data_IF_227130366095
#
_entry.id   IF_227130366095
#
_cell.length_a   1.000
_cell.length_b   1.000
_cell.length_c   1.000
_cell.angle_alpha   90.00
_cell.angle_beta   90.00
_cell.angle_gamma   90.00
#
_symmetry.space_group_name_H-M   'P 1'
#
loop_
_entity.id
_entity.type
_entity.pdbx_description
1 polymer ?
#
# COMPACT_ATOMS: atom_id res chain seq x y z
N UNK A 1 3.75 -13.36 -11.25
CA UNK A 1 4.38 -13.72 -9.90
C UNK A 1 5.32 -12.72 -9.70
N UNK A 2 5.26 -11.71 -10.40
CA UNK A 2 6.21 -10.49 -10.05
C UNK A 2 6.12 -9.69 -9.03
N UNK A 3 4.94 -9.48 -8.80
CA UNK A 3 4.05 -8.71 -7.76
C UNK A 3 3.84 -9.02 -6.22
N UNK A 4 4.47 -10.47 -6.05
CA UNK A 4 4.80 -10.94 -4.18
C UNK A 4 6.25 -9.98 -3.99
N UNK A 5 7.34 -10.54 -5.37
CA UNK A 5 8.77 -10.00 -4.66
C UNK A 5 8.49 -8.43 -4.79
N UNK A 6 7.92 -7.67 -5.64
CA UNK A 6 7.61 -6.17 -4.86
C UNK A 6 7.46 -6.08 -3.94
N UNK A 7 6.15 -6.37 -3.68
CA UNK A 7 5.33 -6.57 -1.78
C UNK A 7 6.33 -6.32 -1.37
N UNK A 8 7.37 -7.74 -1.21
CA UNK A 8 8.18 -8.12 -0.37
C UNK A 8 9.62 -6.88 0.12
N UNK A 9 9.59 -6.19 -1.15
CA UNK A 9 10.67 -5.07 -1.17
C UNK A 9 9.99 -4.38 -0.38
N UNK A 10 8.56 -3.47 -1.52
CA UNK A 10 8.03 -2.50 -0.91
C UNK A 10 8.18 -2.57 0.73
N UNK A 11 7.95 -3.81 1.48
CA UNK A 11 7.77 -3.75 2.75
C UNK A 11 8.91 -3.71 3.35
N UNK A 12 9.97 -4.32 2.90
CA UNK A 12 11.42 -4.78 3.55
C UNK A 12 12.35 -3.23 3.35
N UNK A 13 12.39 -2.70 1.89
CA UNK A 13 13.21 -1.58 1.99
C UNK A 13 12.22 0.02 2.56
N UNK A 14 11.31 0.61 2.43
CA UNK A 14 10.98 1.60 2.81
C UNK A 14 10.70 1.25 4.34
N UNK A 15 9.45 0.26 4.56
CA UNK A 15 9.04 0.00 5.99
C UNK A 15 10.28 -0.51 6.86
N UNK A 16 11.59 -1.58 6.36
CA UNK A 16 12.25 -1.81 7.08
C UNK A 16 13.07 -0.37 7.11
N UNK A 17 13.41 0.25 6.44
CA UNK A 17 14.11 1.13 6.86
C UNK A 17 13.60 2.63 7.69
N UNK A 18 12.23 2.50 7.69
CA UNK A 18 11.65 3.54 8.44
C UNK A 18 11.60 2.71 10.06
N UNK A 19 11.47 1.40 10.15
CA UNK A 19 11.92 0.42 11.60
C UNK A 19 12.97 0.78 11.89
N UNK A 20 13.65 1.05 11.31
CA UNK A 20 15.47 0.90 11.29
C UNK A 20 15.91 2.07 12.50
N UNK A 21 15.16 3.70 11.00
CA UNK A 21 15.46 4.54 12.25
C UNK A 21 14.86 4.89 13.21
N UNK A 22 13.23 4.53 13.15
CA UNK A 22 12.67 4.66 14.34
C UNK A 22 13.51 3.90 15.93
N UNK A 23 14.09 3.11 15.31
CA UNK A 23 14.78 2.02 16.79
C UNK A 23 15.84 2.90 16.73
N UNK A 24 16.62 3.79 15.80
CA UNK A 24 18.46 4.21 16.21
C UNK A 24 18.44 5.09 16.20
N UNK A 25 17.92 6.40 15.55
CA UNK A 25 17.45 7.55 15.28
C UNK A 25 16.74 8.23 16.11
N UNK A 26 15.77 8.44 16.85
CA UNK A 26 14.56 8.51 17.26
C UNK A 26 14.19 7.74 18.64
N UNK A 27 14.49 9.05 19.41
CA UNK A 27 14.86 8.57 20.83
C UNK A 27 13.28 7.86 21.33
N UNK A 28 12.11 8.05 20.92
CA UNK A 28 10.27 8.42 21.03
C UNK A 28 9.78 8.55 19.63
N UNK A 29 8.39 8.00 19.38
CA UNK A 29 7.84 7.92 18.01
C UNK A 29 6.96 9.31 18.40
N UNK A 30 7.10 10.20 19.60
CA UNK A 30 6.17 11.22 19.40
C UNK A 30 7.72 12.11 19.02
N UNK A 31 8.72 12.28 18.85
CA UNK A 31 10.08 12.89 18.43
C UNK A 31 10.51 12.64 17.19
N UNK A 32 9.78 11.55 16.30
CA UNK A 32 9.98 11.79 14.92
C UNK A 32 8.33 12.22 14.81
N UNK A 33 7.07 12.38 15.18
CA UNK A 33 5.90 13.45 14.99
C UNK A 33 6.25 14.59 15.08
N UNK A 34 7.27 15.20 16.02
CA UNK A 34 7.44 16.39 16.22
C UNK A 34 8.16 16.98 15.27
N UNK A 35 8.69 16.11 14.32
CA UNK A 35 9.32 16.33 13.07
C UNK A 35 8.79 16.87 11.57
N UNK A 36 7.87 18.40 11.15
CA UNK A 36 7.42 19.10 10.42
C UNK A 36 7.22 18.00 8.89
N UNK A 37 8.72 17.40 8.45
CA UNK A 37 8.36 17.00 6.84
C UNK A 37 8.06 15.48 7.46
N UNK A 38 8.31 14.57 8.85
CA UNK A 38 7.58 13.32 8.78
C UNK A 38 6.07 13.43 9.16
N UNK A 39 5.53 14.66 9.55
CA UNK A 39 3.93 14.75 9.65
C UNK A 39 3.53 14.85 8.13
N UNK A 40 4.31 15.36 7.19
CA UNK A 40 3.48 16.36 5.91
C UNK A 40 3.66 14.81 5.38
N UNK A 41 4.84 14.13 4.95
CA UNK A 41 5.20 12.62 4.37
C UNK A 41 3.99 11.68 4.91
N UNK A 42 3.71 11.88 6.28
CA UNK A 42 2.51 11.09 6.73
C UNK A 42 1.35 11.24 6.67
N UNK A 43 0.88 12.25 6.13
CA UNK A 43 -0.45 12.76 5.77
C UNK A 43 -0.65 12.51 4.12
N UNK A 44 0.85 12.73 3.26
CA UNK A 44 0.34 12.57 2.42
C UNK A 44 -0.10 11.11 1.81
N UNK A 45 0.74 10.32 3.23
CA UNK A 45 0.52 8.71 2.77
C UNK A 45 -0.78 8.40 3.26
N UNK A 46 -1.08 8.94 3.96
CA UNK A 46 -2.49 8.66 4.90
C UNK A 46 -3.57 9.14 3.08
N UNK A 47 -3.60 10.32 2.65
CA UNK A 47 -4.27 10.68 1.77
C UNK A 47 -4.34 9.73 0.90
N UNK A 48 -3.27 9.62 0.38
CA UNK A 48 -3.02 8.67 -0.84
C UNK A 48 -3.62 7.50 -0.52
N UNK A 49 -3.44 6.96 0.66
CA UNK A 49 -3.99 5.47 1.08
C UNK A 49 -5.91 5.40 0.76
N UNK A 50 -5.90 6.86 1.56
CA UNK A 50 -7.46 6.84 0.93
C UNK A 50 -8.06 7.07 -0.49
N UNK A 51 -7.33 7.82 -0.92
CA UNK A 51 -7.68 8.67 -2.09
C UNK A 51 -7.48 6.58 -3.35
N UNK A 52 -6.87 6.33 -2.77
CA UNK A 52 -6.85 4.83 -3.82
C UNK A 52 -7.64 3.30 -3.12
N UNK A 53 -7.94 3.66 -2.02
CA UNK A 53 -9.34 2.77 -1.49
C UNK A 53 -10.20 3.75 -2.05
N UNK A 54 -10.63 4.92 -2.38
CA UNK A 54 -11.89 5.13 -2.76
C UNK A 54 -11.83 4.70 -4.22
N UNK A 55 -10.81 4.99 -4.84
CA UNK A 55 -10.86 4.20 -6.14
C UNK A 55 -11.21 2.67 -6.60
N UNK A 56 -10.61 2.41 -5.25
CA UNK A 56 -10.80 0.13 -5.26
C UNK A 56 -12.20 0.55 -5.05
N UNK A 57 -12.92 1.51 -4.20
CA UNK A 57 -14.36 1.08 -3.75
C UNK A 57 -15.20 1.62 -4.98
N UNK A 58 -15.03 2.09 -5.98
CA UNK A 58 -15.97 2.76 -6.93
C UNK A 58 -15.16 1.61 -8.22
N UNK A 59 -14.35 1.37 -8.24
CA UNK A 59 -13.83 0.42 -9.31
C UNK A 59 -13.18 -1.28 -8.90
N UNK A 60 -14.17 -1.97 -8.25
CA UNK A 60 -13.25 -3.15 -7.77
C UNK A 60 -12.08 -4.51 -8.79
N UNK A 61 -11.54 -4.36 -8.35
CA UNK A 61 -10.59 -5.11 -9.68
C UNK A 61 -10.72 -6.67 -9.19
N UNK A 62 -11.49 -7.15 -7.98
CA UNK A 62 -11.99 -8.40 -7.65
C UNK A 62 -12.78 -8.95 -6.32
N UNK A 63 -12.65 -9.96 -5.96
CA UNK A 63 -13.39 -10.21 -5.19
C UNK A 63 -13.02 -10.23 -3.69
N UNK A 64 -11.89 -9.48 -3.50
CA UNK A 64 -10.98 -8.63 -1.95
C UNK A 64 -11.61 -7.63 -2.33
N UNK A 65 -12.46 -7.33 -0.90
CA UNK A 65 -12.57 -5.61 -0.90
C UNK A 65 -11.87 -4.69 0.01
N UNK A 66 -12.35 -3.49 -0.71
CA UNK A 66 -11.32 -2.37 -0.93
C UNK A 66 -10.58 -2.04 0.46
N UNK A 67 -11.30 -2.27 1.75
CA UNK A 67 -11.10 -2.09 2.79
C UNK A 67 -9.91 -3.28 3.14
N UNK A 68 -9.74 -4.26 2.71
CA UNK A 68 -8.54 -4.46 3.08
C UNK A 68 -6.69 -4.21 2.43
N UNK A 69 -7.03 -2.91 1.34
CA UNK A 69 -6.14 -2.16 0.63
C UNK A 69 -5.65 -1.73 1.93
N UNK A 70 -6.36 -0.64 2.61
CA UNK A 70 -6.41 -0.08 3.99
C UNK A 70 -4.93 -0.76 5.17
N UNK A 71 -5.73 -1.92 5.02
CA UNK A 71 -5.77 -3.10 6.07
C UNK A 71 -4.04 -3.38 5.69
N UNK A 72 -4.07 -3.51 4.80
CA UNK A 72 -2.34 -4.04 4.09
C UNK A 72 -1.67 -2.61 4.18
N UNK A 73 -2.18 -1.58 3.29
CA UNK A 73 -0.91 -0.27 3.00
C UNK A 73 -0.58 0.11 5.03
N UNK A 74 -1.63 -0.02 6.05
CA UNK A 74 -1.57 0.34 7.07
C UNK A 74 -0.34 -1.09 8.07
N UNK A 75 -0.80 -2.18 7.48
CA UNK A 75 0.53 -3.16 8.26
C UNK A 75 1.98 -2.71 7.73
N UNK A 76 1.75 -2.39 6.25
CA UNK A 76 3.16 -1.88 5.71
C UNK A 76 3.29 -0.78 5.12
N UNK A 77 3.67 -0.24 3.87
CA UNK A 77 3.79 0.74 3.23
C UNK A 77 2.57 0.38 2.10
N UNK A 78 2.50 1.37 1.17
CA UNK A 78 1.73 1.74 -0.28
C UNK A 78 2.44 0.82 -1.04
N UNK A 79 3.78 0.77 -0.91
CA UNK A 79 4.32 0.00 -1.98
C UNK A 79 4.46 -1.49 -1.74
N UNK A 80 4.09 -1.74 -0.82
CA UNK A 80 3.81 -3.34 -0.38
C UNK A 80 2.18 -3.58 -0.40
N UNK A 81 1.38 -2.38 -0.31
CA UNK A 81 -0.33 -3.07 -0.19
C UNK A 81 -0.79 -2.94 -1.31
N UNK A 82 -0.22 -1.47 -2.36
CA UNK A 82 -0.40 -1.65 -3.78
C UNK A 82 -0.62 -3.37 -4.26
N UNK A 83 0.85 -3.98 -4.80
CA UNK A 83 1.02 -5.13 -5.23
C UNK A 83 0.13 -6.38 -4.76
N UNK A 84 0.29 -6.58 -3.30
CA UNK A 84 -0.05 -7.16 -2.86
C UNK A 84 -1.53 -7.55 -2.51
N UNK A 85 -2.20 -6.45 -2.86
CA UNK A 85 -3.91 -6.21 -3.14
C UNK A 85 -4.23 -6.69 -4.47
N UNK A 86 -3.33 -6.21 -5.42
CA UNK A 86 -3.41 -6.63 -6.91
C UNK A 86 -3.28 -8.10 -6.98
N UNK A 87 -2.46 -8.75 -6.46
CA UNK A 87 -1.98 -9.84 -6.24
C UNK A 87 -3.06 -10.74 -6.12
N UNK A 88 -3.72 -10.52 -4.60
CA UNK A 88 -4.71 -11.05 -3.48
C UNK A 88 -6.06 -11.06 -4.50
N UNK A 89 -6.31 -9.85 -5.44
CA UNK A 89 -7.58 -10.17 -6.28
C UNK A 89 -7.63 -10.54 -7.15
N UNK A 90 -5.88 -10.99 -8.26
CA UNK A 90 -6.28 -11.73 -9.40
C UNK A 90 -6.19 -13.18 -9.27
N UNK A 91 -5.84 -13.64 -8.64
CA UNK A 91 -5.51 -14.77 -7.93
C UNK A 91 -6.82 -15.39 -7.64
N UNK A 92 -7.81 -14.95 -7.32
CA UNK A 92 -9.14 -15.23 -6.97
C UNK A 92 -10.35 -15.24 -8.10
N UNK A 93 -9.78 -14.58 -9.22
CA UNK A 93 -10.66 -14.12 -10.18
C UNK A 93 -10.47 -15.24 -11.23
N UNK A 94 -11.60 -16.11 -11.74
CA UNK A 94 -11.61 -16.77 -12.95
C UNK A 94 -11.25 -16.32 -13.97
N UNK A 95 -10.22 -17.26 -15.02
CA UNK A 95 -9.88 -16.92 -16.36
C UNK A 95 -11.41 -16.23 -17.38
N UNK A 96 -11.50 -15.62 -17.91
CA UNK A 96 -10.31 -15.03 -18.24
C UNK A 96 -10.11 -13.57 -17.88
N UNK A 97 -8.89 -12.84 -17.00
CA UNK A 97 -8.59 -12.07 -16.28
C UNK A 97 -8.54 -10.82 -17.10
N UNK A 98 -9.05 -9.87 -16.83
CA UNK A 98 -8.74 -7.96 -17.19
C UNK A 98 -7.05 -7.75 -16.95
N UNK A 99 -6.18 -7.70 -17.77
CA UNK A 99 -4.72 -7.14 -17.35
C UNK A 99 -5.18 -6.14 -16.83
N UNK A 100 -4.30 -5.41 -15.62
CA UNK A 100 -4.10 -4.27 -15.00
C UNK A 100 -4.13 -3.08 -15.72
N UNK A 101 -3.43 -3.19 -17.02
CA UNK A 101 -3.78 -1.82 -18.42
C UNK A 101 -5.24 -1.68 -18.87
N UNK A 102 -5.79 -3.47 -19.20
CA UNK A 102 -6.86 -3.57 -19.14
C UNK A 102 -7.89 -2.33 -18.41
N UNK A 103 -8.18 -2.81 -17.11
CA UNK A 103 -8.94 -2.21 -16.11
C UNK A 103 -8.37 -0.49 -15.94
N UNK A 104 -7.33 0.01 -16.02
CA UNK A 104 -6.86 1.13 -15.67
C UNK A 104 -7.17 2.02 -16.71
N UNK A 105 -7.58 1.13 -17.88
CA UNK A 105 -8.05 1.90 -19.21
C UNK A 105 -9.61 1.98 -18.97
N UNK A 106 -10.01 1.47 -17.70
CA UNK A 106 -11.22 1.66 -17.81
C UNK A 106 -11.73 2.72 -16.39
N UNK A 107 -10.50 3.24 -15.81
CA UNK A 107 -10.84 3.95 -14.86
C UNK A 107 -10.51 5.60 -15.08
#
# INVERSE_FOLDING_TARGET
>A
MWLVPVAVIGLLAPGGLFLYWLVHDYSSLSAALSDRMGIAFFLDLLMSTFILAYLFARRPLGPVKWQWFIVLSLLGTLAFGIPLFIWANWRRVPAPRPGFAAWWRTV
#
